data_IF_944570362818
#
_entry.id   IF_944570362818
#
_cell.length_a   1.000
_cell.length_b   1.000
_cell.length_c   1.000
_cell.angle_alpha   90.00
_cell.angle_beta   90.00
_cell.angle_gamma   90.00
#
_symmetry.space_group_name_H-M   'P 1'
#
loop_
_entity.id
_entity.type
_entity.pdbx_description
1 polymer ?
#
# COMPACT_ATOMS: atom_id res chain seq x y z
N UNK A 1 -14.79 -17.39 -24.74
CA UNK A 1 -12.93 -17.00 -25.10
C UNK A 1 -12.55 -18.42 -24.40
N UNK A 2 -11.43 -19.02 -24.96
CA UNK A 2 -10.58 -20.45 -24.62
C UNK A 2 -10.36 -19.87 -23.05
N UNK A 3 -10.68 -20.92 -21.91
CA UNK A 3 -10.27 -20.58 -20.93
C UNK A 3 -8.88 -21.02 -21.00
N UNK A 4 -8.24 -19.88 -20.17
CA UNK A 4 -6.51 -20.23 -19.55
C UNK A 4 -6.62 -20.82 -18.52
N UNK A 5 -5.95 -21.82 -19.13
CA UNK A 5 -5.62 -23.22 -17.61
C UNK A 5 -4.32 -22.47 -17.10
N UNK A 6 -4.70 -22.80 -15.81
CA UNK A 6 -3.55 -22.25 -14.65
C UNK A 6 -2.45 -23.93 -14.61
N UNK A 7 -1.29 -23.65 -14.85
CA UNK A 7 -0.32 -24.94 -14.30
C UNK A 7 0.35 -24.83 -13.33
N UNK A 8 0.67 -25.89 -13.00
CA UNK A 8 1.60 -26.19 -11.54
C UNK A 8 3.00 -24.88 -11.61
N UNK A 9 3.34 -24.95 -12.70
CA UNK A 9 4.55 -23.79 -13.02
C UNK A 9 4.14 -22.67 -12.83
N UNK A 10 2.89 -22.17 -13.11
CA UNK A 10 2.45 -20.71 -12.80
C UNK A 10 2.36 -20.58 -11.21
N UNK A 11 1.22 -21.82 -10.55
CA UNK A 11 1.22 -21.69 -8.97
C UNK A 11 2.03 -21.76 -8.28
N UNK A 12 3.73 -22.12 -8.90
CA UNK A 12 4.53 -22.34 -8.32
C UNK A 12 5.45 -21.28 -7.99
N UNK A 13 5.33 -20.22 -9.00
CA UNK A 13 5.74 -18.82 -9.24
C UNK A 13 6.03 -18.07 -7.91
N UNK A 14 4.72 -18.21 -6.78
CA UNK A 14 4.66 -17.52 -5.69
C UNK A 14 5.18 -18.54 -4.39
N UNK A 15 5.82 -19.46 -4.79
CA UNK A 15 6.53 -20.94 -3.91
C UNK A 15 8.13 -20.66 -3.50
N UNK A 16 8.56 -20.40 -2.78
CA UNK A 16 9.81 -20.42 -2.32
C UNK A 16 10.45 -21.91 -2.75
N UNK A 17 9.93 -22.93 -3.64
CA UNK A 17 10.42 -24.10 -4.03
C UNK A 17 9.26 -24.18 -5.35
N UNK A 18 10.18 -25.38 -6.45
CA UNK A 18 9.84 -25.17 -7.68
C UNK A 18 9.54 -26.44 -8.00
N UNK A 19 9.69 -27.94 -7.51
CA UNK A 19 9.28 -29.38 -7.76
C UNK A 19 7.81 -29.41 -7.31
N UNK A 20 6.64 -29.56 -8.18
CA UNK A 20 5.20 -29.89 -7.68
C UNK A 20 5.06 -30.77 -6.97
N UNK A 21 4.13 -31.39 -5.84
CA UNK A 21 3.52 -32.18 -5.41
C UNK A 21 1.90 -32.48 -5.45
N UNK A 22 1.18 -33.38 -5.13
CA UNK A 22 -0.09 -33.18 -4.88
C UNK A 22 -0.83 -32.25 -4.33
N UNK A 23 -0.08 -32.05 -3.34
CA UNK A 23 -0.83 -30.46 -2.70
C UNK A 23 -0.77 -29.06 -3.86
N UNK A 24 0.28 -28.70 -4.08
CA UNK A 24 0.35 -28.06 -5.05
C UNK A 24 -0.44 -28.10 -6.11
N UNK A 25 -0.78 -29.50 -6.79
CA UNK A 25 -1.91 -29.62 -7.91
C UNK A 25 -3.11 -29.61 -7.02
N UNK A 26 -3.50 -29.79 -6.18
CA UNK A 26 -4.50 -29.45 -5.58
C UNK A 26 -4.95 -27.59 -5.50
N UNK A 27 -3.96 -27.07 -5.16
CA UNK A 27 -4.43 -25.74 -4.94
C UNK A 27 -4.65 -24.64 -6.35
N UNK A 28 -3.62 -25.52 -7.33
CA UNK A 28 -3.57 -25.28 -8.91
C UNK A 28 -4.94 -25.48 -9.44
N UNK A 29 -5.60 -26.75 -8.84
CA UNK A 29 -7.35 -26.62 -9.45
C UNK A 29 -8.46 -26.01 -8.77
N UNK A 30 -7.95 -24.90 -7.33
CA UNK A 30 -8.48 -23.95 -6.54
C UNK A 30 -8.26 -23.00 -7.64
N UNK A 31 -7.38 -22.96 -7.97
CA UNK A 31 -6.65 -21.68 -8.52
C UNK A 31 -7.80 -21.60 -10.01
N UNK A 32 -7.79 -22.29 -10.59
CA UNK A 32 -8.36 -22.55 -12.21
C UNK A 32 -9.75 -22.58 -11.66
N UNK A 33 -10.34 -22.92 -10.45
CA UNK A 33 -11.56 -22.58 -10.49
C UNK A 33 -12.23 -21.21 -10.04
N UNK A 34 -11.78 -20.82 -9.22
CA UNK A 34 -11.59 -19.35 -8.95
C UNK A 34 -11.34 -18.20 -10.47
N UNK A 35 -10.40 -18.65 -11.11
CA UNK A 35 -10.43 -18.47 -12.78
C UNK A 35 -11.75 -18.12 -13.38
N UNK A 36 -12.36 -19.85 -13.24
CA UNK A 36 -13.82 -19.75 -13.67
C UNK A 36 -14.86 -18.77 -13.19
N UNK A 37 -14.85 -18.35 -11.85
CA UNK A 37 -15.87 -17.59 -11.33
C UNK A 37 -15.65 -16.05 -11.28
N UNK A 38 -14.20 -16.10 -11.72
CA UNK A 38 -14.20 -14.54 -12.20
C UNK A 38 -14.54 -13.88 -13.61
N UNK A 39 -14.56 -15.56 -14.33
CA UNK A 39 -15.52 -15.53 -15.81
C UNK A 39 -16.47 -15.02 -15.86
N UNK A 40 -17.16 -16.03 -14.66
CA UNK A 40 -19.21 -16.00 -14.61
C UNK A 40 -19.59 -15.31 -13.85
N UNK A 41 -18.84 -13.95 -13.22
CA UNK A 41 -19.33 -12.72 -12.24
C UNK A 41 -18.79 -11.79 -13.55
N UNK A 42 -17.92 -12.23 -15.07
CA UNK A 42 -17.44 -11.13 -15.54
C UNK A 42 -16.20 -9.98 -14.76
N UNK A 43 -15.87 -10.14 -14.23
CA UNK A 43 -15.07 -9.45 -13.59
C UNK A 43 -13.63 -9.16 -13.89
N UNK A 44 -13.41 -11.32 -14.51
CA UNK A 44 -12.42 -11.34 -15.36
C UNK A 44 -12.20 -9.97 -16.37
N UNK A 45 -13.37 -9.31 -17.03
CA UNK A 45 -13.46 -8.40 -18.24
C UNK A 45 -12.43 -7.14 -18.32
N UNK A 46 -12.40 -7.18 -16.58
CA UNK A 46 -11.80 -5.69 -16.09
C UNK A 46 -10.09 -5.67 -16.54
N UNK A 47 -9.62 -6.99 -16.60
CA UNK A 47 -8.30 -7.59 -16.38
C UNK A 47 -7.85 -8.32 -17.93
N UNK A 48 -6.19 -7.72 -17.76
CA UNK A 48 -5.53 -9.01 -18.81
C UNK A 48 -5.60 -9.99 -18.23
N UNK A 49 -5.34 -10.97 -19.06
CA UNK A 49 -5.60 -12.51 -19.05
C UNK A 49 -4.73 -12.83 -18.07
N UNK A 50 -3.70 -12.08 -17.69
CA UNK A 50 -2.04 -12.71 -16.94
C UNK A 50 -2.67 -11.88 -15.56
N UNK A 51 -3.25 -10.99 -15.47
CA UNK A 51 -3.88 -10.92 -14.22
C UNK A 51 -5.11 -11.43 -13.74
N UNK A 52 -5.91 -11.75 -14.61
CA UNK A 52 -7.26 -12.50 -13.85
C UNK A 52 -6.43 -14.33 -13.49
N UNK A 53 -5.37 -14.65 -14.27
CA UNK A 53 -4.55 -15.76 -13.66
C UNK A 53 -3.90 -15.59 -12.54
N UNK A 54 -2.76 -14.41 -11.83
CA UNK A 54 -2.14 -14.27 -10.89
C UNK A 54 -3.37 -13.91 -9.73
N UNK A 55 -5.12 -13.15 -9.73
CA UNK A 55 -5.58 -12.97 -9.08
C UNK A 55 -6.26 -14.20 -8.25
N UNK A 56 -6.35 -15.23 -9.40
CA UNK A 56 -6.87 -16.59 -9.57
C UNK A 56 -6.06 -16.97 -8.26
N UNK A 57 -4.24 -17.32 -8.65
CA UNK A 57 -3.46 -17.89 -8.05
C UNK A 57 -3.28 -17.31 -6.65
N UNK A 58 -3.43 -15.91 -6.80
CA UNK A 58 -2.92 -15.31 -5.28
C UNK A 58 -4.39 -15.38 -4.23
N UNK A 59 -5.29 -15.44 -4.76
CA UNK A 59 -6.89 -15.84 -4.10
C UNK A 59 -6.46 -17.53 -3.02
N UNK A 60 -6.09 -18.20 -4.24
CA UNK A 60 -6.05 -19.94 -3.79
C UNK A 60 -4.91 -19.79 -2.84
N UNK A 61 -3.98 -18.85 -3.06
CA UNK A 61 -2.77 -18.75 -1.73
C UNK A 61 -3.12 -18.41 -0.27
N UNK A 62 -3.54 -17.63 -0.70
CA UNK A 62 -4.44 -17.17 0.52
C UNK A 62 -5.25 -18.33 1.44
N UNK A 63 -5.97 -19.47 0.74
CA UNK A 63 -6.82 -20.05 1.28
C UNK A 63 -5.59 -21.42 1.52
N UNK A 64 -4.60 -21.23 0.99
CA UNK A 64 -3.61 -22.00 1.71
C UNK A 64 -2.85 -22.06 2.92
N UNK A 65 -2.70 -20.85 3.08
CA UNK A 65 -2.10 -19.53 4.17
C UNK A 65 -2.97 -20.36 5.36
N UNK A 66 -4.20 -19.80 5.34
CA UNK A 66 -5.21 -20.34 6.36
C UNK A 66 -5.25 -21.77 6.80
N UNK A 67 -5.58 -22.52 5.82
CA UNK A 67 -5.43 -24.13 5.76
C UNK A 67 -4.06 -24.63 6.41
N UNK A 68 -2.88 -24.10 6.33
CA UNK A 68 -1.56 -24.69 6.39
C UNK A 68 -1.26 -23.98 7.74
N UNK A 69 -1.88 -22.79 8.54
CA UNK A 69 -1.58 -22.13 9.67
C UNK A 69 -0.52 -21.27 9.52
N UNK A 70 -0.18 -20.84 8.53
CA UNK A 70 1.46 -19.89 8.16
C UNK A 70 1.20 -18.56 9.28
N UNK A 71 -0.04 -18.30 8.98
CA UNK A 71 -0.46 -16.22 9.85
C UNK A 71 0.29 -15.63 9.02
N UNK A 72 0.18 -15.77 7.52
CA UNK A 72 0.19 -14.96 6.79
C UNK A 72 -0.53 -13.50 6.60
N UNK A 73 -1.89 -13.79 6.14
CA UNK A 73 -3.10 -13.15 6.53
C UNK A 73 -3.37 -12.80 7.74
N UNK A 74 -3.45 -13.63 9.04
CA UNK A 74 -3.69 -13.14 10.28
C UNK A 74 -2.69 -12.05 10.73
N UNK A 75 -1.72 -12.50 10.20
CA UNK A 75 -0.84 -11.13 10.75
C UNK A 75 -1.20 -9.87 10.39
N UNK A 76 -1.93 -9.60 9.32
CA UNK A 76 -2.46 -8.56 8.88
C UNK A 76 -3.30 -7.75 9.66
N UNK A 77 -4.34 -8.81 9.71
CA UNK A 77 -5.72 -8.36 10.55
C UNK A 77 -5.46 -8.30 11.59
N UNK A 78 -4.34 -8.53 12.38
CA UNK A 78 -4.62 -8.51 13.98
C UNK A 78 -3.80 -7.25 13.99
N UNK A 79 -2.69 -6.92 13.53
CA UNK A 79 -2.02 -5.71 12.89
C UNK A 79 -3.03 -4.39 12.66
N UNK A 80 -3.89 -4.79 11.80
CA UNK A 80 -4.65 -3.54 11.23
C UNK A 80 -5.62 -3.53 12.59
N UNK A 81 -6.11 -4.30 13.48
CA UNK A 81 -7.35 -4.08 14.30
C UNK A 81 -6.20 -3.65 15.42
N UNK A 82 -5.39 -4.19 15.76
CA UNK A 82 -4.11 -3.01 16.69
C UNK A 82 -3.86 -1.81 16.33
N UNK A 83 -3.91 -0.77 15.24
CA UNK A 83 -3.91 -0.12 14.68
C UNK A 83 -4.82 1.10 14.82
N UNK A 84 -6.12 -0.15 14.56
CA UNK A 84 -7.17 0.84 14.02
C UNK A 84 -8.74 0.52 14.69
N UNK A 85 -8.31 -0.56 15.67
CA UNK A 85 -9.95 -1.21 16.27
C UNK A 85 -10.68 -2.21 15.70
N UNK A 86 -10.00 -2.57 14.43
CA UNK A 86 -11.14 -3.48 13.57
C UNK A 86 -10.13 -4.09 12.65
N UNK A 87 -10.77 -5.37 12.38
CA UNK A 87 -9.78 -6.22 11.51
C UNK A 87 -9.73 -6.26 10.61
N UNK A 88 -10.41 -5.04 9.38
CA UNK A 88 -10.57 -4.77 8.01
C UNK A 88 -10.65 -3.50 7.58
N UNK A 89 -10.72 -2.48 7.12
CA UNK A 89 -10.82 -1.43 6.71
C UNK A 89 -12.13 -1.79 5.07
N UNK A 90 -13.14 -0.64 5.41
CA UNK A 90 -14.17 -0.59 4.58
C UNK A 90 -15.17 -1.90 5.18
N UNK A 91 -15.13 -2.62 6.11
CA UNK A 91 -15.97 -3.75 6.31
C UNK A 91 -16.02 -3.77 7.99
N UNK A 92 -17.34 -3.66 8.16
CA UNK A 92 -17.12 -4.40 9.98
C UNK A 92 -17.99 -5.49 10.14
N UNK A 93 -17.11 -6.87 10.42
CA UNK A 93 -17.48 -8.30 10.43
C UNK A 93 -17.95 -8.74 11.34
N UNK A 94 -19.10 -9.47 11.40
CA UNK A 94 -20.26 -9.85 12.59
C UNK A 94 -19.76 -10.23 13.46
N UNK A 95 -20.48 -11.14 14.79
CA UNK A 95 -19.81 -12.05 15.27
C UNK A 95 -19.01 -13.26 15.03
N UNK A 96 -19.60 -13.77 13.85
CA UNK A 96 -18.55 -15.36 13.51
C UNK A 96 -17.40 -14.55 12.41
N UNK A 97 -16.89 -13.42 12.40
CA UNK A 97 -15.94 -13.84 11.76
C UNK A 97 -14.80 -13.94 13.30
N UNK A 98 -13.75 -15.18 12.59
CA UNK A 98 -12.55 -15.98 13.32
C UNK A 98 -11.78 -15.72 12.52
N UNK A 99 -10.44 -15.09 13.56
CA UNK A 99 -8.67 -14.94 12.56
C UNK A 99 -7.99 -15.66 12.70
N UNK A 100 -8.64 -16.95 12.65
CA UNK A 100 -7.86 -18.30 12.46
C UNK A 100 -8.80 -18.97 11.16
N UNK A 101 -10.01 -18.72 10.78
CA UNK A 101 -10.66 -19.06 9.52
C UNK A 101 -10.72 -18.28 8.20
N UNK A 102 -11.76 -18.84 6.92
CA UNK A 102 -11.65 -17.99 6.28
C UNK A 102 -12.82 -17.29 6.27
N UNK A 103 -12.96 -16.06 6.06
CA UNK A 103 -14.43 -15.06 6.26
C UNK A 103 -14.42 -14.53 4.97
N UNK A 104 -15.92 -13.99 4.60
CA UNK A 104 -16.34 -13.21 3.63
C UNK A 104 -15.63 -12.27 3.52
N UNK A 105 -15.52 -11.32 4.64
CA UNK A 105 -14.99 -10.45 4.21
C UNK A 105 -13.27 -10.06 3.90
N UNK A 106 -12.71 -11.02 4.42
CA UNK A 106 -11.15 -11.01 3.99
C UNK A 106 -11.33 -11.30 2.43
N UNK A 107 -11.91 -12.21 1.97
CA UNK A 107 -12.36 -12.79 -0.14
C UNK A 107 -12.29 -11.43 -0.53
N UNK A 108 -13.48 -10.37 0.26
CA UNK A 108 -13.83 -8.98 -0.26
C UNK A 108 -12.73 -8.08 -0.28
N UNK A 109 -11.90 -8.18 0.53
CA UNK A 109 -10.76 -7.53 0.56
C UNK A 109 -10.09 -7.12 -0.05
N UNK A 110 -9.20 -8.98 -0.05
CA UNK A 110 -8.73 -9.18 -1.23
C UNK A 110 -8.81 -9.08 -2.48
N UNK A 111 -9.74 -9.53 -2.90
CA UNK A 111 -10.39 -8.88 -4.58
C UNK A 111 -9.93 -7.54 -4.68
N UNK A 112 -11.15 -6.46 -3.84
CA UNK A 112 -10.76 -5.40 -4.27
C UNK A 112 -9.10 -4.50 -3.96
N UNK A 113 -8.20 -5.36 -3.44
CA UNK A 113 -6.94 -5.08 -2.88
C UNK A 113 -6.53 -5.62 -4.96
N UNK A 114 -6.67 -7.03 -5.05
CA UNK A 114 -6.07 -7.05 -6.49
C UNK A 114 -6.61 -6.10 -7.33
N UNK A 115 -7.97 -6.00 -7.31
CA UNK A 115 -8.83 -5.01 -8.46
C UNK A 115 -8.11 -3.73 -8.45
N UNK A 116 -7.88 -3.14 -7.26
CA UNK A 116 -7.50 -1.83 -7.18
C UNK A 116 -5.68 -1.67 -7.67
N UNK A 117 -4.58 -2.42 -7.46
CA UNK A 117 -3.65 -3.30 -7.98
C UNK A 117 -3.28 -3.16 -8.95
N UNK A 118 -4.67 -4.01 -9.99
CA UNK A 118 -4.03 -4.40 -11.31
C UNK A 118 -4.65 -3.26 -11.99
N UNK A 119 -6.58 -2.64 -11.60
CA UNK A 119 -7.58 -1.71 -12.62
C UNK A 119 -7.14 -0.54 -12.01
N UNK A 120 -7.55 -0.13 -10.99
CA UNK A 120 -7.11 0.92 -10.23
C UNK A 120 -5.99 1.62 -10.59
N UNK A 121 -4.64 1.17 -10.09
CA UNK A 121 -3.63 1.89 -10.41
C UNK A 121 -3.79 2.22 -11.87
N UNK A 122 -3.24 0.99 -12.85
CA UNK A 122 -3.45 1.54 -14.09
C UNK A 122 -4.17 2.27 -14.81
N UNK A 123 -5.61 2.84 -13.83
CA UNK A 123 -6.02 3.93 -14.74
C UNK A 123 -5.91 4.99 -13.81
N UNK A 124 -5.42 4.92 -12.55
CA UNK A 124 -5.38 6.37 -11.99
C UNK A 124 -6.75 6.73 -11.32
N UNK A 125 -7.41 5.22 -10.89
CA UNK A 125 -8.79 5.45 -10.02
C UNK A 125 -9.23 4.82 -9.10
N UNK A 126 -9.82 4.80 -7.95
CA UNK A 126 -9.98 4.57 -7.22
C UNK A 126 -11.18 3.23 -7.37
N UNK A 127 -10.87 1.88 -6.75
CA UNK A 127 -11.97 1.09 -6.85
C UNK A 127 -12.70 1.01 -5.40
N UNK A 128 -14.02 1.02 -6.03
CA UNK A 128 -15.18 1.03 -4.65
C UNK A 128 -15.05 -0.41 -3.71
N UNK A 129 -14.79 -0.42 -2.88
CA UNK A 129 -14.90 -1.51 -2.00
C UNK A 129 -16.07 -2.11 -2.18
N UNK A 130 -17.22 -1.53 -2.72
CA UNK A 130 -18.53 -1.90 -2.56
C UNK A 130 -18.95 -2.06 -4.37
N UNK A 131 -17.85 -2.74 -5.45
CA UNK A 131 -18.26 -3.21 -6.22
C UNK A 131 -18.93 -4.09 -6.27
N UNK A 132 -20.00 -4.58 -7.07
CA UNK A 132 -20.56 -5.50 -7.38
C UNK A 132 -20.20 -6.81 -8.04
N UNK A 133 -19.44 -6.91 -8.42
CA UNK A 133 -18.90 -7.86 -9.07
C UNK A 133 -17.82 -8.47 -9.03
N UNK A 134 -17.31 -7.51 -7.93
CA UNK A 134 -15.90 -8.38 -6.50
C UNK A 134 -16.97 -8.85 -5.40
N UNK A 135 -17.79 -7.82 -4.77
CA UNK A 135 -18.81 -8.77 -3.96
C UNK A 135 -19.88 -10.24 -4.75
N UNK A 136 -19.99 -10.14 -5.91
CA UNK A 136 -20.32 -11.68 -6.49
C UNK A 136 -19.04 -12.54 -6.59
N UNK A 137 -18.16 -11.98 -6.67
CA UNK A 137 -17.10 -13.13 -7.10
C UNK A 137 -16.99 -13.97 -5.74
N UNK A 138 -16.64 -12.77 -4.47
CA UNK A 138 -16.27 -12.85 -3.37
C UNK A 138 -17.52 -14.11 -2.77
N UNK A 139 -18.32 -13.94 -3.04
CA UNK A 139 -19.33 -14.91 -2.42
C UNK A 139 -19.36 -16.27 -3.33
N UNK A 140 -19.09 -16.15 -4.23
CA UNK A 140 -19.23 -17.49 -4.95
C UNK A 140 -17.49 -18.39 -4.40
N UNK A 141 -16.32 -17.42 -4.87
CA UNK A 141 -15.02 -18.25 -3.90
C UNK A 141 -15.38 -18.25 -2.39
N UNK A 142 -16.24 -17.78 -1.35
CA UNK A 142 -16.15 -17.68 0.29
C UNK A 142 -17.65 -19.52 -0.03
N UNK A 143 -17.93 -19.23 -0.79
CA UNK A 143 -18.66 -20.69 -0.77
C UNK A 143 -17.40 -22.23 -0.71
N UNK A 144 -17.08 -22.08 -1.76
CA UNK A 144 -16.12 -22.67 -2.57
C UNK A 144 -14.95 -23.29 -0.97
N UNK A 145 -14.74 -21.97 -0.59
CA UNK A 145 -13.06 -22.07 0.62
C UNK A 145 -14.18 -22.93 1.59
N UNK A 146 -15.70 -22.67 1.83
CA UNK A 146 -16.40 -23.27 2.96
C UNK A 146 -16.48 -24.72 2.71
N UNK A 147 -17.25 -25.01 1.25
CA UNK A 147 -16.86 -26.38 0.89
C UNK A 147 -15.40 -27.36 0.80
N UNK A 148 -14.58 -26.95 0.65
CA UNK A 148 -13.10 -27.16 0.50
C UNK A 148 -12.46 -27.74 2.13
N UNK A 149 -12.79 -26.85 3.12
CA UNK A 149 -12.56 -26.54 4.39
C UNK A 149 -11.87 -27.67 5.01
N UNK A 150 -12.68 -28.80 5.13
CA UNK A 150 -12.64 -30.12 5.48
C UNK A 150 -11.84 -30.89 5.05
N UNK A 151 -11.25 -30.67 3.74
CA UNK A 151 -10.42 -31.46 2.72
C UNK A 151 -9.37 -30.84 2.35
N UNK A 152 -8.94 -29.64 2.14
CA UNK A 152 -8.29 -29.09 2.01
C UNK A 152 -6.48 -29.57 2.56
N UNK A 153 -5.50 -30.34 1.96
CA UNK A 153 -4.22 -30.61 2.39
C UNK A 153 -3.31 -29.12 3.14
N UNK A 154 -2.72 -29.33 3.89
CA UNK A 154 -2.14 -28.16 4.62
C UNK A 154 -0.91 -28.57 4.05
N UNK A 155 -0.05 -27.66 3.91
CA UNK A 155 1.35 -27.49 2.88
C UNK A 155 2.77 -27.18 3.85
N UNK A 156 2.77 -28.73 4.06
CA UNK A 156 3.68 -28.98 5.18
C UNK A 156 5.47 -28.40 4.63
N UNK A 157 5.55 -28.50 3.32
CA UNK A 157 6.90 -27.63 2.66
C UNK A 157 6.59 -25.83 3.31
N UNK A 158 5.62 -25.19 3.51
CA UNK A 158 5.48 -23.78 3.95
C UNK A 158 5.25 -24.06 5.32
N UNK A 159 4.92 -24.83 5.84
CA UNK A 159 4.97 -24.91 7.41
C UNK A 159 6.74 -25.06 8.27
N UNK A 160 7.29 -25.91 7.33
CA UNK A 160 8.29 -26.15 7.41
C UNK A 160 9.69 -24.73 7.06
N UNK A 161 9.22 -23.56 6.95
CA UNK A 161 9.69 -22.39 6.89
C UNK A 161 9.84 -22.12 7.88
N UNK A 162 8.69 -21.69 8.76
CA UNK A 162 8.81 -21.50 10.49
C UNK A 162 8.39 -22.49 11.45
N UNK A 163 8.95 -23.78 11.01
CA UNK A 163 9.08 -24.81 12.49
C UNK A 163 10.57 -24.19 12.80
N UNK A 164 10.67 -24.61 14.07
CA UNK A 164 11.69 -23.76 15.27
C UNK A 164 12.90 -24.73 14.66
N UNK A 165 13.52 -26.01 13.78
CA UNK A 165 13.85 -26.80 13.36
C UNK A 165 15.23 -26.02 11.87
N UNK A 166 14.17 -24.54 11.93
CA UNK A 166 14.40 -24.03 10.32
C UNK A 166 15.41 -23.12 10.76
N UNK A 167 16.50 -23.00 10.33
CA UNK A 167 17.38 -21.95 11.53
C UNK A 167 18.07 -20.54 10.40
N UNK A 168 17.95 -19.60 10.21
CA UNK A 168 17.89 -18.46 9.59
C UNK A 168 18.99 -17.64 10.20
N UNK A 169 19.88 -17.80 11.16
CA UNK A 169 21.42 -17.11 11.63
C UNK A 169 21.97 -17.01 10.12
N UNK A 170 22.11 -17.81 9.56
CA UNK A 170 22.78 -17.71 8.04
C UNK A 170 22.06 -16.60 7.19
N UNK A 171 23.45 -15.68 6.96
CA UNK A 171 22.75 -14.67 5.78
C UNK A 171 22.26 -14.58 4.54
N UNK A 172 22.52 -15.64 4.28
CA UNK A 172 22.24 -16.11 2.84
C UNK A 172 20.78 -17.03 3.05
N UNK A 173 19.98 -17.88 4.41
CA UNK A 173 18.73 -18.39 4.15
C UNK A 173 18.31 -17.20 4.69
N UNK A 174 18.60 -16.24 5.34
CA UNK A 174 17.78 -15.18 5.85
C UNK A 174 16.91 -14.58 4.64
N UNK A 175 18.00 -13.89 3.67
CA UNK A 175 18.23 -13.65 2.78
C UNK A 175 16.88 -14.47 1.43
N UNK A 176 16.86 -15.63 1.88
CA UNK A 176 16.34 -16.48 0.44
C UNK A 176 14.81 -16.73 0.94
N UNK A 177 14.74 -16.25 2.17
CA UNK A 177 13.30 -16.12 3.27
C UNK A 177 12.78 -14.84 2.38
N UNK A 178 13.48 -14.29 3.20
CA UNK A 178 13.06 -12.56 2.97
C UNK A 178 12.81 -12.53 1.22
N UNK A 179 13.39 -12.42 0.59
CA UNK A 179 13.49 -11.99 -0.58
C UNK A 179 12.35 -13.02 -1.80
N UNK A 180 11.75 -14.58 -1.18
CA UNK A 180 10.53 -14.68 -1.63
C UNK A 180 9.40 -14.47 -0.88
N UNK A 181 9.49 -13.96 0.06
CA UNK A 181 8.33 -13.15 0.90
C UNK A 181 8.19 -11.61 0.23
N UNK A 182 9.45 -11.07 0.15
CA UNK A 182 9.00 -9.45 -0.88
C UNK A 182 8.65 -9.41 -2.09
N UNK A 183 9.07 -10.70 -2.83
CA UNK A 183 8.64 -11.11 -4.54
C UNK A 183 7.72 -11.61 -4.39
N UNK A 184 7.44 -13.01 -3.99
CA UNK A 184 6.95 -14.16 -4.38
C UNK A 184 5.71 -13.88 -3.72
N UNK A 185 5.29 -13.27 -1.95
CA UNK A 185 4.24 -13.69 -1.27
C UNK A 185 3.01 -12.94 -2.02
N UNK A 186 1.82 -13.72 -2.03
CA UNK A 186 0.14 -13.90 -2.53
C UNK A 186 -0.03 -12.32 -2.12
N UNK A 187 0.18 -11.50 -1.17
CA UNK A 187 0.06 -10.22 -0.57
C UNK A 187 0.35 -8.61 -1.91
N UNK A 188 1.52 -9.46 -2.15
CA UNK A 188 2.46 -8.14 -3.03
C UNK A 188 2.39 -8.50 -4.06
N UNK A 189 1.35 -7.45 -5.17
CA UNK A 189 1.53 -7.76 -6.35
C UNK A 189 2.08 -6.74 -7.44
N UNK A 190 3.48 -5.72 -6.50
CA UNK A 190 4.00 -4.86 -7.07
C UNK A 190 5.50 -4.45 -6.62
N UNK A 191 5.76 -5.78 -6.09
CA UNK A 191 7.56 -5.33 -5.91
C UNK A 191 8.42 -5.22 -7.22
N UNK A 192 7.78 -6.57 -7.82
CA UNK A 192 8.74 -6.48 -9.29
C UNK A 192 8.52 -5.84 -10.44
N UNK A 193 7.39 -4.89 -10.21
CA UNK A 193 7.23 -3.43 -10.97
C UNK A 193 8.13 -1.90 -10.20
N UNK A 194 7.97 -2.42 -8.70
CA UNK A 194 8.72 -1.35 -8.07
C UNK A 194 10.29 -1.41 -8.43
N UNK A 195 10.61 -2.74 -8.64
CA UNK A 195 12.14 -2.85 -9.02
C UNK A 195 12.60 -2.27 -10.35
N UNK A 196 11.71 -2.86 -11.28
CA UNK A 196 11.85 -2.74 -12.66
C UNK A 196 11.97 -1.35 -13.01
N UNK A 197 10.92 -0.20 -11.88
CA UNK A 197 10.94 1.10 -12.11
C UNK A 197 12.41 2.04 -11.62
N UNK A 198 12.37 1.17 -10.59
CA UNK A 198 13.68 1.62 -9.96
C UNK A 198 14.77 1.49 -10.48
N UNK A 199 15.25 0.55 -10.97
CA UNK A 199 16.19 -0.15 -12.24
C UNK A 199 16.30 0.99 -13.55
N UNK A 200 14.72 1.28 -14.03
CA UNK A 200 14.94 1.74 -15.15
C UNK A 200 14.79 3.60 -15.19
N UNK A 201 14.80 4.48 -13.49
CA UNK A 201 14.61 5.29 -12.95
C UNK A 201 16.58 5.87 -13.11
N UNK A 202 17.06 4.70 -12.37
CA UNK A 202 18.63 4.70 -12.32
C UNK A 202 19.15 5.37 -13.50
N UNK A 203 18.77 4.25 -14.57
CA UNK A 203 19.32 4.19 -16.13
C UNK A 203 19.01 5.60 -16.69
N UNK A 204 17.81 6.20 -16.52
CA UNK A 204 17.43 7.16 -17.18
C UNK A 204 18.66 8.26 -16.60
N UNK A 205 18.98 8.76 -15.04
CA UNK A 205 19.67 9.08 -14.93
C UNK A 205 21.16 9.14 -14.98
N UNK A 206 21.48 7.84 -15.51
CA UNK A 206 23.27 7.42 -15.44
C UNK A 206 23.23 7.31 -17.03
N UNK A 207 24.60 8.06 -17.00
CA UNK A 207 25.09 7.76 -18.83
C UNK A 207 26.18 6.44 -18.66
N UNK A 208 26.01 5.19 -17.84
CA UNK A 208 26.62 4.29 -17.97
C UNK A 208 25.69 3.04 -17.24
N UNK A 209 24.90 1.77 -17.61
CA UNK A 209 24.69 1.07 -17.27
C UNK A 209 24.80 0.52 -16.25
N UNK A 210 25.25 0.15 -15.38
CA UNK A 210 25.72 -0.95 -13.99
C UNK A 210 24.79 -1.59 -14.17
N UNK A 211 25.11 -3.00 -14.83
CA UNK A 211 23.84 -4.40 -14.28
C UNK A 211 24.14 -4.79 -13.33
N UNK A 212 25.17 -4.44 -12.30
CA UNK A 212 25.59 -4.76 -10.69
C UNK A 212 24.30 -3.89 -9.82
N UNK A 213 24.04 -2.59 -10.23
CA UNK A 213 22.94 -1.85 -9.74
C UNK A 213 21.20 -2.79 -9.37
N UNK A 214 20.86 -3.58 -10.60
CA UNK A 214 19.95 -4.64 -10.36
C UNK A 214 19.89 -5.66 -9.41
N UNK A 215 20.83 -6.06 -8.85
CA UNK A 215 21.25 -7.18 -7.68
C UNK A 215 21.40 -5.99 -6.49
N UNK A 216 22.15 -4.66 -6.02
CA UNK A 216 21.73 -3.60 -5.45
C UNK A 216 20.37 -3.26 -5.27
N UNK A 217 19.73 -2.86 -6.15
CA UNK A 217 18.38 -2.53 -6.23
C UNK A 217 17.31 -3.71 -5.45
N UNK A 218 17.59 -5.10 -6.08
CA UNK A 218 16.75 -5.94 -5.20
C UNK A 218 16.96 -6.27 -4.01
N UNK A 219 18.21 -6.24 -3.79
CA UNK A 219 18.40 -6.56 -2.36
C UNK A 219 18.08 -5.71 -1.36
N UNK A 220 18.50 -4.19 -1.56
CA UNK A 220 17.99 -3.32 -0.68
C UNK A 220 16.17 -3.19 -0.74
N UNK A 221 15.65 -3.15 -2.01
CA UNK A 221 14.35 -3.07 -1.68
C UNK A 221 13.54 -4.38 -1.03
N UNK A 222 14.31 -5.45 -0.78
CA UNK A 222 13.36 -6.33 0.14
C UNK A 222 13.70 -6.02 1.24
N UNK A 223 14.55 -5.42 2.00
CA UNK A 223 15.05 -4.89 3.28
C UNK A 223 14.17 -3.42 3.41
N UNK A 224 14.11 -2.66 2.89
CA UNK A 224 13.45 -1.45 3.02
C UNK A 224 12.23 -0.46 2.48
N UNK A 225 11.64 -1.59 1.27
CA UNK A 225 10.38 -1.02 0.51
C UNK A 225 9.64 -1.45 1.61
N UNK A 226 8.32 -0.47 1.40
CA UNK A 226 7.24 -0.32 2.03
C UNK A 226 6.16 -1.36 1.44
N UNK A 227 5.39 -2.30 1.67
CA UNK A 227 4.10 -2.58 0.85
C UNK A 227 2.95 -1.89 0.95
N UNK A 228 1.35 -2.37 0.47
CA UNK A 228 0.65 -1.48 0.49
C UNK A 228 -0.09 -1.80 1.91
N UNK A 229 -0.28 -2.95 2.75
CA UNK A 229 -0.61 -3.30 3.77
C UNK A 229 0.46 -3.04 5.07
N UNK A 230 -0.41 -1.86 5.53
CA UNK A 230 0.38 -1.12 7.10
C UNK A 230 1.09 -0.02 6.48
N UNK A 231 2.05 -0.02 5.02
CA UNK A 231 3.49 0.68 5.00
C UNK A 231 4.04 -0.26 5.70
N UNK A 232 4.26 -1.62 5.97
CA UNK A 232 5.35 -2.17 6.35
C UNK A 232 6.13 -2.52 5.28
N UNK A 233 7.52 -2.90 6.04
CA UNK A 233 8.63 -3.56 4.92
C UNK A 233 8.41 -5.13 5.45
N UNK A 234 9.15 -5.57 4.13
CA UNK A 234 8.99 -7.37 4.47
C UNK A 234 9.27 -7.71 5.63
N UNK A 235 10.64 -7.46 6.44
CA UNK A 235 11.50 -7.52 7.50
C UNK A 235 10.47 -7.69 8.34
N UNK A 236 9.91 -6.29 8.32
CA UNK A 236 8.25 -5.95 9.61
C UNK A 236 7.79 -7.08 9.41
N UNK A 237 7.22 -7.80 8.36
CA UNK A 237 5.88 -8.68 8.19
C UNK A 237 6.30 -9.82 8.50
N UNK A 238 8.00 -10.84 8.44
CA UNK A 238 8.49 -11.89 8.97
C UNK A 238 8.57 -11.57 10.40
N UNK A 239 8.89 -10.68 10.80
CA UNK A 239 9.13 -10.57 12.85
C UNK A 239 7.21 -10.74 12.93
N UNK A 240 6.65 -9.98 12.60
CA UNK A 240 4.83 -10.45 13.05
C UNK A 240 4.55 -12.32 12.37
N UNK A 241 5.03 -12.67 11.59
CA UNK A 241 4.74 -14.07 10.99
C UNK A 241 5.38 -14.89 12.27
N UNK A 242 6.71 -14.67 11.97
CA UNK A 242 7.41 -15.95 13.13
C UNK A 242 6.99 -15.77 14.66
N UNK A 243 6.76 -17.46 14.71
CA UNK A 243 6.43 -17.97 16.12
C UNK A 243 7.02 -17.19 17.23
N UNK A 244 6.27 -16.82 18.47
CA UNK A 244 7.01 -15.99 19.45
C UNK A 244 8.11 -17.12 20.22
N UNK A 245 7.92 -18.59 20.46
CA UNK A 245 8.83 -19.29 20.40
C UNK A 245 10.04 -20.32 19.49
N UNK A 246 9.81 -19.40 18.53
CA UNK A 246 10.72 -19.88 17.14
C UNK A 246 12.24 -19.51 17.87
N UNK A 247 12.79 -20.33 17.62
CA UNK A 247 14.67 -19.28 18.24
C UNK A 247 15.57 -18.99 17.65
N UNK A 248 14.56 -18.25 16.49
CA UNK A 248 15.10 -17.49 15.86
C UNK A 248 14.57 -16.10 15.69
N UNK A 249 13.04 -15.80 16.45
CA UNK A 249 12.33 -14.43 16.57
C UNK A 249 12.91 -13.51 16.71
N UNK A 250 13.95 -13.38 17.92
CA UNK A 250 14.43 -12.07 18.03
C UNK A 250 15.27 -11.39 17.08
N UNK A 251 15.97 -12.75 16.48
CA UNK A 251 16.78 -11.67 14.93
C UNK A 251 15.69 -11.22 14.25
N UNK A 252 14.54 -11.82 13.94
CA UNK A 252 13.44 -11.73 12.80
C UNK A 252 13.23 -10.49 13.87
N UNK A 253 12.59 -9.81 15.14
CA UNK A 253 12.51 -8.45 15.58
C UNK A 253 13.33 -7.84 15.01
N UNK A 254 14.59 -7.88 15.62
CA UNK A 254 15.61 -7.13 15.41
C UNK A 254 15.85 -6.21 14.19
N UNK A 255 15.78 -7.31 12.65
CA UNK A 255 15.71 -7.24 11.53
C UNK A 255 14.48 -6.05 10.92
N UNK A 256 13.34 -6.63 11.91
CA UNK A 256 12.00 -5.94 11.55
C UNK A 256 12.36 -4.28 12.06
N UNK A 257 12.43 -4.16 13.12
CA UNK A 257 12.71 -3.13 13.66
C UNK A 257 13.74 -1.95 13.22
N UNK A 258 15.03 -2.23 12.87
CA UNK A 258 15.81 -1.70 12.34
C UNK A 258 15.34 -1.80 10.56
N UNK A 259 14.71 -2.27 10.07
CA UNK A 259 14.29 -2.06 8.62
C UNK A 259 12.92 -1.07 8.07
N UNK A 260 12.02 -1.10 9.91
CA UNK A 260 11.29 -0.07 9.57
C UNK A 260 11.43 0.97 10.14
N UNK A 261 12.51 1.35 10.22
CA UNK A 261 12.88 2.64 10.98
C UNK A 261 13.89 2.89 9.90
N UNK A 262 14.62 2.39 9.43
CA UNK A 262 15.10 3.33 8.14
C UNK A 262 14.56 4.37 7.56
N UNK A 263 15.67 5.58 7.42
CA UNK A 263 15.28 6.40 6.60
C UNK A 263 16.41 7.01 6.02
N UNK A 264 16.04 7.47 4.95
CA UNK A 264 17.28 7.75 3.92
C UNK A 264 18.28 9.14 4.75
N UNK A 265 19.59 8.75 4.32
CA UNK A 265 20.61 9.98 5.39
C UNK A 265 20.54 11.17 5.04
N UNK A 266 20.02 12.54 5.35
CA UNK A 266 19.63 13.73 5.44
C UNK A 266 21.15 14.33 6.34
N UNK A 267 22.07 15.03 5.29
CA UNK A 267 22.98 15.66 6.10
C UNK A 267 22.77 16.52 7.30
N UNK A 268 23.48 16.99 7.85
CA UNK A 268 23.20 17.93 9.51
C UNK A 268 23.14 19.44 9.06
N UNK A 269 23.86 19.49 7.49
CA UNK A 269 23.42 21.27 7.41
C UNK A 269 22.18 21.15 6.80
N UNK A 270 21.25 19.95 5.88
CA UNK A 270 20.15 20.16 5.36
C UNK A 270 19.46 20.08 6.35
N UNK A 271 19.08 19.00 7.81
CA UNK A 271 18.43 19.18 8.72
C UNK A 271 18.21 20.69 9.60
N UNK A 272 19.01 20.78 9.84
CA UNK A 272 19.37 22.28 10.26
C UNK A 272 19.03 23.36 9.53
N UNK A 273 18.72 23.41 8.48
CA UNK A 273 17.99 24.73 7.18
C UNK A 273 16.26 24.34 7.10
N UNK A 274 15.90 22.91 6.80
CA UNK A 274 15.06 22.41 7.02
C UNK A 274 14.21 22.86 8.30
N UNK A 275 14.88 22.90 9.68
CA UNK A 275 14.44 23.04 10.83
C UNK A 275 13.98 24.58 10.80
N UNK A 276 15.13 25.53 10.47
CA UNK A 276 15.04 26.55 10.68
C UNK A 276 13.95 27.01 9.85
N UNK A 277 13.54 26.57 8.40
CA UNK A 277 12.73 27.06 7.42
C UNK A 277 11.39 26.77 7.76
N UNK A 278 11.57 25.92 8.82
CA UNK A 278 9.99 25.28 9.94
C UNK A 278 9.72 26.28 10.83
N UNK A 279 10.71 26.69 11.56
CA UNK A 279 10.23 27.57 12.81
C UNK A 279 9.64 29.09 12.33
N UNK A 280 10.62 29.46 11.13
CA UNK A 280 10.45 31.42 10.29
C UNK A 280 9.24 30.37 9.56
N UNK A 281 8.54 29.83 8.98
CA UNK A 281 7.33 29.97 8.18
C UNK A 281 6.50 29.66 9.72
N UNK A 282 6.90 28.83 10.66
CA UNK A 282 5.42 28.83 11.66
C UNK A 282 5.37 29.75 12.86
N UNK A 283 6.19 30.68 12.50
CA UNK A 283 6.25 32.17 13.40
C UNK A 283 5.41 32.71 12.88
N UNK A 284 5.52 32.77 11.18
CA UNK A 284 4.67 34.11 10.39
C UNK A 284 3.20 33.49 10.11
N UNK A 285 3.12 32.32 9.49
CA UNK A 285 1.73 31.70 9.69
C UNK A 285 0.68 32.12 10.53
N UNK A 286 0.97 32.07 12.14
CA UNK A 286 -0.12 32.96 13.15
C UNK A 286 -0.68 31.81 13.46
N UNK A 287 -0.39 30.57 12.91
CA UNK A 287 -1.24 29.11 13.63
C UNK A 287 -1.92 28.50 12.59
N UNK A 288 -1.68 28.86 11.28
CA UNK A 288 -2.65 28.28 9.86
C UNK A 288 -1.31 27.08 9.62
N UNK A 289 -2.51 26.00 8.98
CA UNK A 289 -1.72 25.50 8.26
C UNK A 289 -1.15 25.67 6.66
N UNK A 290 -1.29 26.06 6.51
CA UNK A 290 -1.54 27.02 4.89
C UNK A 290 -1.56 28.11 4.87
N UNK A 291 -0.93 28.85 3.96
CA UNK A 291 -0.61 30.12 3.23
C UNK A 291 -0.84 30.27 2.05
N UNK A 292 -1.83 30.69 1.39
CA UNK A 292 -2.14 30.73 -0.25
C UNK A 292 -1.60 32.15 -1.15
N UNK A 293 -1.48 31.59 -2.05
CA UNK A 293 -0.42 32.66 -3.03
C UNK A 293 -0.97 32.62 -4.36
N UNK A 294 -0.86 33.69 -5.44
CA UNK A 294 -1.82 33.99 -6.06
C UNK A 294 -0.62 34.66 -7.31
N UNK A 295 0.08 34.38 -7.00
CA UNK A 295 1.63 34.41 -7.97
C UNK A 295 2.76 34.52 -7.23
N UNK A 296 4.17 34.07 -7.79
CA UNK A 296 5.53 33.59 -7.57
C UNK A 296 5.81 35.06 -6.53
N UNK A 297 5.43 36.15 -7.54
CA UNK A 297 5.99 37.89 -6.32
C UNK A 297 5.46 38.04 -4.79
N UNK A 298 4.15 37.68 -4.97
CA UNK A 298 3.82 36.99 -3.37
C UNK A 298 4.30 36.43 -2.63
N UNK A 299 5.08 34.96 -3.02
CA UNK A 299 5.23 34.91 -2.48
C UNK A 299 7.19 34.59 -2.20
N UNK A 300 7.40 35.07 -2.79
CA UNK A 300 9.07 36.00 -2.94
C UNK A 300 8.94 36.73 -1.70
N UNK A 301 8.38 37.78 -1.96
CA UNK A 301 8.12 38.60 -0.86
C UNK A 301 7.52 38.06 0.30
N UNK A 302 6.73 37.28 0.62
CA UNK A 302 7.01 36.55 2.45
C UNK A 302 7.86 35.99 2.52
N UNK A 303 8.88 35.19 1.71
CA UNK A 303 10.52 34.57 2.06
C UNK A 303 10.90 35.75 2.49
N UNK A 304 11.25 36.75 1.80
CA UNK A 304 11.92 37.72 2.07
C UNK A 304 11.48 38.30 3.50
N UNK A 305 10.33 38.58 3.52
CA UNK A 305 9.65 38.85 4.88
C UNK A 305 10.12 38.00 6.29
N UNK A 306 10.07 37.04 5.80
CA UNK A 306 10.22 35.80 7.06
C UNK A 306 12.06 35.63 7.13
N UNK A 307 12.71 36.05 6.09
CA UNK A 307 14.15 35.98 6.19
C UNK A 307 14.68 34.91 5.58
N UNK A 308 13.96 34.12 4.47
CA UNK A 308 14.42 33.17 4.06
C UNK A 308 15.20 33.17 2.18
N UNK A 309 16.46 33.47 2.49
CA UNK A 309 17.10 33.78 0.81
C UNK A 309 16.59 32.91 -0.13
N UNK A 310 16.55 33.97 -1.17
CA UNK A 310 15.90 32.86 -2.53
C UNK A 310 16.83 33.78 -2.99
N UNK A 311 17.60 33.18 -3.73
CA UNK A 311 19.36 33.89 -4.46
C UNK A 311 18.71 33.49 -5.92
N UNK A 312 18.92 34.50 -6.74
CA UNK A 312 18.52 34.33 -7.99
C UNK A 312 17.26 34.36 -8.59
N UNK A 313 16.28 34.03 -7.77
CA UNK A 313 15.01 33.40 -7.89
C UNK A 313 14.23 35.17 -8.64
N UNK A 314 13.69 34.76 -9.83
CA UNK A 314 12.93 35.83 -10.38
C UNK A 314 11.13 35.65 -10.00
N UNK A 315 10.81 37.18 -9.58
CA UNK A 315 9.83 37.12 -9.55
C UNK A 315 8.85 37.32 -10.70
N UNK A 316 7.20 36.75 -10.76
CA UNK A 316 6.22 37.55 -11.72
C UNK A 316 4.69 37.70 -11.47
N UNK A 317 4.07 38.01 -12.03
CA UNK A 317 2.61 38.69 -10.97
C UNK A 317 1.56 37.54 -12.11
N UNK A 318 2.39 36.44 -12.92
CA UNK A 318 1.34 35.69 -13.41
C UNK A 318 0.33 34.72 -12.78
N UNK A 319 -0.83 34.35 -13.30
CA UNK A 319 -2.13 34.07 -11.96
C UNK A 319 -1.72 32.70 -11.55
N UNK A 320 -0.73 31.77 -10.66
CA UNK A 320 -0.47 30.75 -9.90
C UNK A 320 -1.17 30.84 -8.85
N UNK A 321 -2.17 29.74 -8.58
CA UNK A 321 -2.97 29.59 -7.26
C UNK A 321 -1.99 28.47 -6.65
N UNK A 322 -1.54 27.99 -5.53
CA UNK A 322 -0.72 27.51 -4.94
C UNK A 322 -0.74 27.56 -3.39
N UNK A 323 -0.37 27.01 -2.49
CA UNK A 323 -0.53 26.63 -1.15
C UNK A 323 1.38 26.68 -0.70
N UNK A 324 1.40 27.20 0.10
CA UNK A 324 2.73 26.84 0.70
C UNK A 324 2.36 26.27 2.82
N UNK A 325 3.17 25.03 2.71
CA UNK A 325 3.23 24.66 4.44
C UNK A 325 4.56 24.34 4.51
N UNK A 326 4.93 24.35 6.14
CA UNK A 326 5.83 23.44 6.44
C UNK A 326 6.26 22.25 7.20
N UNK A 327 7.38 21.64 7.14
CA UNK A 327 6.99 20.05 8.66
C UNK A 327 8.35 20.57 8.78
N UNK A 328 8.55 19.62 9.78
CA UNK A 328 9.56 19.17 10.84
C UNK A 328 11.07 18.53 9.81
N UNK A 329 10.16 17.67 9.17
CA UNK A 329 11.01 17.11 8.45
C UNK A 329 11.28 17.34 7.00
N UNK A 330 10.78 18.10 6.01
CA UNK A 330 10.96 18.65 4.80
C UNK A 330 11.06 20.06 4.86
N UNK A 331 11.04 20.97 5.76
CA UNK A 331 11.12 22.44 5.99
C UNK A 331 9.95 22.97 4.94
N UNK A 332 10.16 23.43 3.96
CA UNK A 332 9.47 24.59 3.75
C UNK A 332 8.85 23.62 2.09
N UNK A 333 7.61 23.76 1.90
CA UNK A 333 7.05 22.78 0.64
C UNK A 333 5.88 23.66 0.10
N UNK A 334 5.82 23.34 -1.41
CA UNK A 334 4.69 24.04 -2.20
C UNK A 334 3.73 23.07 -2.60
N UNK A 335 2.70 23.28 -2.07
CA UNK A 335 1.28 22.39 -3.01
C UNK A 335 0.77 23.05 -4.07
N UNK A 336 1.00 22.48 -4.97
CA UNK A 336 0.72 23.72 -6.20
C UNK A 336 -0.36 22.44 -6.84
N UNK A 337 -0.95 21.36 -6.54
CA UNK A 337 -1.83 20.30 -6.49
C UNK A 337 -3.04 19.84 -6.58
N UNK A 338 -3.90 20.36 -6.22
CA UNK A 338 -5.58 19.70 -5.09
C UNK A 338 -5.60 20.79 -4.46
N UNK A 339 -5.04 21.99 -4.51
CA UNK A 339 -5.31 23.66 -3.68
C UNK A 339 -6.95 23.84 -3.51
N UNK A 340 -7.64 23.27 -5.33
CA UNK A 340 -8.99 23.87 -4.91
C UNK A 340 -10.19 22.77 -4.48
N UNK A 341 -9.53 21.96 -3.55
CA UNK A 341 -9.87 20.66 -3.32
C UNK A 341 -10.31 20.99 -1.52
N UNK A 342 -8.89 21.85 -0.59
CA UNK A 342 -9.09 21.84 0.76
C UNK A 342 -10.32 23.14 1.02
N UNK A 343 -10.84 22.90 1.79
CA UNK A 343 -11.39 23.37 2.60
C UNK A 343 -11.37 24.45 4.14
N UNK A 344 -10.60 25.42 3.60
CA UNK A 344 -9.78 26.23 4.59
C UNK A 344 -11.12 27.56 4.60
N UNK A 345 -11.25 28.13 5.56
CA UNK A 345 -11.89 29.75 5.30
C UNK A 345 -11.12 31.15 4.79
N UNK A 346 -9.55 30.38 5.01
CA UNK A 346 -8.32 31.30 4.01
C UNK A 346 -8.22 30.70 2.46
N UNK A 347 -8.65 29.62 2.31
CA UNK A 347 -8.24 29.22 0.88
C UNK A 347 -9.18 29.90 0.29
N UNK A 348 -8.56 31.20 -0.90
CA UNK A 348 -9.61 31.97 -2.03
C UNK A 348 -10.00 31.16 -3.48
N UNK A 349 -8.94 29.66 -3.53
CA UNK A 349 -9.33 28.65 -4.45
C UNK A 349 -10.08 27.60 -4.20
N UNK A 350 -10.89 27.41 -3.42
CA UNK A 350 -11.28 26.40 -2.71
C UNK A 350 -13.07 26.11 -3.97
N UNK A 351 -13.07 25.27 -4.20
CA UNK A 351 -14.33 24.44 -4.94
C UNK A 351 -14.36 23.57 -4.70
N UNK A 352 -15.93 23.30 -4.00
CA UNK A 352 -16.96 22.48 -3.30
C UNK A 352 -16.71 21.29 -4.50
N UNK A 353 -17.37 21.46 -5.69
CA UNK A 353 -17.62 20.28 -6.79
C UNK A 353 -16.18 19.75 -7.14
N UNK A 354 -14.85 20.48 -6.74
CA UNK A 354 -14.05 19.81 -7.70
C UNK A 354 -13.07 18.96 -6.29
N UNK A 355 -13.50 19.13 -4.99
CA UNK A 355 -12.97 18.89 -3.92
C UNK A 355 -13.63 17.47 -3.77
N UNK A 356 -15.37 17.42 -3.69
CA UNK A 356 -16.14 16.02 -4.26
C UNK A 356 -15.63 15.25 -5.29
N UNK A 357 -15.00 15.80 -6.28
CA UNK A 357 -14.96 14.40 -7.57
C UNK A 357 -13.11 14.39 -7.36
N UNK A 358 -12.69 15.15 -6.65
CA UNK A 358 -11.12 14.98 -7.14
C UNK A 358 -10.51 15.21 -5.56
N UNK A 359 -11.05 15.12 -4.66
CA UNK A 359 -10.12 15.44 -3.04
C UNK A 359 -9.55 14.25 -2.49
N UNK A 360 -10.38 12.91 -2.74
CA UNK A 360 -9.79 11.08 -3.00
C UNK A 360 -8.05 11.18 -3.09
N UNK A 361 -7.49 12.16 -4.15
CA UNK A 361 -6.31 11.74 -4.44
C UNK A 361 -5.61 12.27 -4.29
N UNK A 362 -5.68 13.11 -2.67
CA UNK A 362 -5.05 13.50 -1.63
C UNK A 362 -4.18 11.90 -0.65
N UNK A 363 -5.20 11.11 -0.51
CA UNK A 363 -5.26 10.13 -0.19
C UNK A 363 -4.47 8.65 -0.99
N UNK A 364 -4.58 9.15 -2.50
CA UNK A 364 -3.99 7.96 -3.77
C UNK A 364 -2.62 8.49 -4.16
N UNK A 365 -2.22 9.78 -4.02
CA UNK A 365 -1.14 10.26 -4.98
C UNK A 365 -0.54 11.08 -3.70
N UNK A 366 0.84 11.37 -3.48
CA UNK A 366 1.82 12.21 -2.62
C UNK A 366 1.73 13.16 -3.35
N UNK A 367 0.64 14.44 -2.47
CA UNK A 367 0.07 15.62 -3.36
C UNK A 367 0.95 16.76 -2.13
N UNK A 368 1.16 16.32 -0.80
CA UNK A 368 1.50 16.56 0.40
C UNK A 368 1.97 15.46 1.36
N UNK A 369 2.99 16.40 2.04
CA UNK A 369 3.46 15.42 3.13
C UNK A 369 2.58 14.29 4.14
N UNK A 370 2.71 13.23 4.46
CA UNK A 370 2.07 12.57 5.57
C UNK A 370 1.30 13.84 6.55
N UNK A 371 2.52 14.51 7.05
CA UNK A 371 2.42 15.34 8.22
C UNK A 371 1.31 16.57 8.05
N UNK A 372 1.13 17.19 6.66
CA UNK A 372 0.28 17.84 5.75
C UNK A 372 -1.17 17.36 6.24
N UNK A 373 -1.25 15.77 5.40
CA UNK A 373 -2.19 15.23 4.93
C UNK A 373 -3.09 14.82 6.69
N UNK A 374 -2.65 14.38 7.49
CA UNK A 374 -2.84 14.07 8.59
C UNK A 374 -3.59 15.38 9.64
N UNK A 375 -3.07 16.84 9.45
CA UNK A 375 -3.62 18.46 9.44
C UNK A 375 -4.62 19.04 8.73
N UNK A 376 -4.99 18.26 7.34
CA UNK A 376 -5.44 18.24 6.35
C UNK A 376 -7.15 17.52 6.86
N UNK A 377 -6.83 16.20 6.96
CA UNK A 377 -8.07 15.33 7.85
C UNK A 377 -8.49 15.77 8.97
N UNK A 378 -8.05 15.96 9.99
CA UNK A 378 -8.15 16.26 11.20
C UNK A 378 -8.54 17.87 11.05
N UNK A 379 -8.45 18.74 11.04
CA UNK A 379 -8.90 19.49 10.78
C UNK A 379 -10.14 20.15 9.70
N UNK A 380 -10.79 18.54 8.94
CA UNK A 380 -11.97 19.10 8.29
C UNK A 380 -11.38 19.22 7.25
N UNK A 381 -10.31 19.70 7.00
CA UNK A 381 -10.48 20.53 5.11
C UNK A 381 -10.25 19.98 4.06
N UNK A 382 -10.40 18.33 4.35
CA UNK A 382 -10.71 17.40 3.25
C UNK A 382 -12.03 16.51 2.68
N UNK A 383 -13.19 17.69 4.17
CA UNK A 383 -14.49 17.03 4.13
C UNK A 383 -14.89 16.37 3.07
N UNK A 384 -15.11 17.22 2.53
CA UNK A 384 -16.18 17.18 1.12
C UNK A 384 -15.36 15.70 0.15
N UNK A 385 -14.33 15.31 0.44
CA UNK A 385 -13.48 13.99 -0.78
C UNK A 385 -14.43 13.06 0.00
N UNK A 386 -14.69 12.02 -1.48
CA UNK A 386 -15.23 10.96 -1.27
C UNK A 386 -14.96 9.91 -2.55
N UNK A 387 -15.24 8.73 -2.36
CA UNK A 387 -15.07 7.62 -2.73
C UNK A 387 -15.98 7.77 -3.85
N UNK A 388 -17.00 6.74 -4.88
CA UNK A 388 -18.02 6.48 -5.34
C UNK A 388 -18.63 5.29 -4.88
N UNK A 389 -19.32 5.10 -3.93
CA UNK A 389 -20.10 4.04 -3.50
C UNK A 389 -21.88 4.55 -4.29
N UNK A 390 -22.65 3.00 -4.63
CA UNK A 390 -24.30 3.09 -4.66
C UNK A 390 -24.66 3.07 -3.73
N UNK A 391 -24.07 2.62 -2.39
CA UNK A 391 -25.14 2.94 -1.34
C UNK A 391 -25.49 3.42 -0.77
N UNK A 392 -24.69 5.62 -1.94
CA UNK A 392 -25.34 6.92 -1.03
C UNK A 392 -23.93 7.21 -1.03
N UNK A 393 -24.51 8.96 -0.45
CA UNK A 393 -23.30 9.58 -0.05
C UNK A 393 -22.10 9.42 1.45
N UNK A 394 -23.43 9.16 2.97
CA UNK A 394 -22.95 8.75 3.77
C UNK A 394 -21.93 7.66 3.31
N UNK A 395 -22.11 6.36 2.83
CA UNK A 395 -21.06 5.33 2.33
C UNK A 395 -19.88 5.86 1.53
N UNK A 396 -20.04 6.85 0.70
CA UNK A 396 -18.95 7.14 0.07
C UNK A 396 -17.92 8.06 0.63
N UNK A 397 -18.76 9.01 1.62
CA UNK A 397 -17.64 9.92 2.28
C UNK A 397 -16.90 8.73 3.78
N UNK A 398 -17.71 7.57 4.07
CA UNK A 398 -17.54 6.92 5.14
C UNK A 398 -16.13 5.78 4.63
N UNK A 399 -15.91 5.36 3.45
CA UNK A 399 -14.74 4.55 2.31
C UNK A 399 -13.71 5.57 2.88
N UNK A 400 -13.88 6.90 2.64
CA UNK A 400 -12.54 7.47 3.15
C UNK A 400 -12.42 7.96 4.36
N UNK A 401 -13.07 8.97 5.13
CA UNK A 401 -12.92 9.18 6.38
C UNK A 401 -13.07 8.25 7.63
N UNK A 402 -13.36 7.47 7.52
CA UNK A 402 -13.49 6.38 8.71
C UNK A 402 -12.14 5.33 8.11
N UNK A 403 -11.60 5.48 7.23
CA UNK A 403 -10.44 4.42 6.88
C UNK A 403 -9.18 5.76 5.99
N UNK A 404 -8.84 6.88 6.51
CA UNK A 404 -7.92 7.58 6.12
C UNK A 404 -6.59 7.32 6.11
N UNK A 405 -5.95 6.85 7.38
CA UNK A 405 -5.04 6.57 7.88
C UNK A 405 -4.46 5.03 7.29
N UNK A 406 -5.56 4.26 7.10
CA UNK A 406 -5.44 3.41 5.93
C UNK A 406 -5.15 3.46 4.67
N UNK A 407 -5.86 4.46 4.24
CA UNK A 407 -5.84 4.96 2.82
C UNK A 407 -4.45 5.46 2.49
N UNK A 408 -3.50 6.20 3.29
CA UNK A 408 -2.44 7.18 3.23
C UNK A 408 -1.12 6.32 3.54
N UNK A 409 -1.30 4.96 4.42
CA UNK A 409 -0.51 4.05 4.14
C UNK A 409 -0.41 3.16 2.88
N UNK A 410 -1.55 2.84 2.49
CA UNK A 410 -1.90 1.67 1.48
C UNK A 410 -1.52 2.56 0.09
N UNK A 411 -2.02 3.76 -0.26
CA UNK A 411 -1.85 4.44 -1.60
C UNK A 411 -0.14 5.07 -0.88
N UNK A 412 0.26 5.65 -0.28
CA UNK A 412 1.29 6.94 -0.38
C UNK A 412 2.66 6.01 0.68
N UNK A 413 2.40 4.63 1.28
CA UNK A 413 3.33 3.63 1.36
C UNK A 413 4.22 4.69 2.67
N UNK A 414 3.92 5.55 3.50
CA UNK A 414 4.07 6.10 4.26
C UNK A 414 2.94 6.91 5.91
N UNK A 415 3.41 6.82 6.85
CA UNK A 415 2.66 7.12 7.46
C UNK A 415 3.25 8.16 8.78
#
# INVERSE_FOLDING_TARGET
>A
MKNIKIYPKDWLQLHPYKQSDPTDSYYTNIANRIYGMLEETRLAYSFEKDEVKQISIRMAAYFEDVISGLNIWRSFITEHKALYGKFLPFYTPDDHYYDDEVNYEDIRFLLWHYTQQYHGFHKGTFVSPDNAANGDTAKLIYQMFCDEWTTAPENERLQQLFAPETRYEDVDKYNELLHWFHYQCYLFTDSHQELTDTVKEYWEQTKEKDEQFIMTAYEALAHISKSAFLAYTAPKWLSLIFPADHPDHSLFVEEGEKSQAFKEPVSEESKKMLTEHFEKFTAAAEGKALLYFQNKQEFLDFLTKIGIETEGATGDTASRKFAVYATPSEGLQILTDGVEYIKDENNPFYNQKKAENQGLSFFMIRKCSPYLLRILEEKGMLADAQAKSLAGEERSKAIVHENWEFLMRYFLREY
#
